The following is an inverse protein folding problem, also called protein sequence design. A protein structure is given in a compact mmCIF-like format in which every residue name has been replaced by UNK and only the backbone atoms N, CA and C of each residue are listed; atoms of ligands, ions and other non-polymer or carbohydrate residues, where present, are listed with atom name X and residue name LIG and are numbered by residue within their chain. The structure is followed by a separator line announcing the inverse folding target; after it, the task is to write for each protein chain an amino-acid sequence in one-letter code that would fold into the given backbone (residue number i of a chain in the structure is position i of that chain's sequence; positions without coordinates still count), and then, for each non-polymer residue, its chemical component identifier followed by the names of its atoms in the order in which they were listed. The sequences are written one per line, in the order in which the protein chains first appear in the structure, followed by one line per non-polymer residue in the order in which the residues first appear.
data_IF_451982276051
#
_entry.id   IF_451982276051
#
_cell.length_a   1.000
_cell.length_b   1.000
_cell.length_c   1.000
_cell.angle_alpha   90.00
_cell.angle_beta   90.00
_cell.angle_gamma   90.00
#
_symmetry.space_group_name_H-M   'P 1'
#
loop_
_entity.id
_entity.type
_entity.pdbx_description
1 polymer ?
#
# COMPACT_ATOMS: atom_id res chain seq x y z
N UNK A 1 14.09 -30.48 -33.29
CA UNK A 1 14.83 -30.32 -32.05
C UNK A 1 15.79 -29.33 -31.99
N UNK A 2 15.43 -28.18 -32.03
CA UNK A 2 16.71 -27.33 -31.61
C UNK A 2 17.81 -27.66 -30.44
N UNK A 3 19.02 -28.04 -30.75
CA UNK A 3 19.76 -27.98 -29.43
C UNK A 3 20.15 -26.36 -29.02
N UNK A 4 19.85 -26.17 -28.11
CA UNK A 4 20.63 -25.50 -27.30
C UNK A 4 21.95 -25.30 -27.31
N UNK A 5 22.96 -24.17 -27.72
CA UNK A 5 23.62 -23.71 -27.11
C UNK A 5 24.11 -24.21 -26.02
N UNK A 6 25.28 -24.70 -25.79
CA UNK A 6 25.82 -24.74 -24.30
C UNK A 6 25.81 -24.04 -23.42
N UNK A 7 26.00 -22.30 -23.92
CA UNK A 7 26.14 -21.15 -23.01
C UNK A 7 24.93 -21.17 -22.37
N UNK A 8 23.68 -21.25 -23.28
CA UNK A 8 22.07 -21.05 -23.26
C UNK A 8 21.63 -22.54 -22.07
N UNK A 9 22.29 -23.42 -22.30
CA UNK A 9 21.63 -24.42 -21.02
C UNK A 9 22.52 -24.57 -19.85
N UNK A 10 23.84 -23.64 -19.62
CA UNK A 10 24.47 -23.52 -18.40
C UNK A 10 23.43 -22.09 -17.92
N UNK A 11 23.18 -21.17 -18.39
CA UNK A 11 21.87 -19.90 -18.29
C UNK A 11 20.66 -20.59 -17.84
N UNK A 12 20.10 -21.41 -18.30
CA UNK A 12 19.26 -22.41 -17.58
C UNK A 12 19.36 -23.20 -16.13
N UNK A 13 20.69 -23.64 -15.87
CA UNK A 13 20.80 -24.53 -15.13
C UNK A 13 21.32 -23.48 -13.82
N UNK A 14 21.63 -22.32 -14.41
CA UNK A 14 21.83 -20.79 -13.12
C UNK A 14 20.24 -20.13 -12.66
N UNK A 15 19.63 -20.07 -13.75
CA UNK A 15 18.01 -19.76 -13.02
C UNK A 15 17.68 -20.74 -12.23
N UNK A 16 17.66 -22.04 -12.73
CA UNK A 16 17.31 -23.22 -11.73
C UNK A 16 17.38 -23.65 -10.11
N UNK A 17 18.89 -22.95 -10.07
CA UNK A 17 19.67 -22.55 -8.55
C UNK A 17 18.72 -21.89 -8.17
N UNK A 18 18.12 -20.44 -8.83
CA UNK A 18 17.85 -19.50 -8.04
C UNK A 18 16.91 -19.82 -7.81
N UNK A 19 15.72 -20.04 -8.79
CA UNK A 19 14.18 -20.43 -9.34
C UNK A 19 14.08 -21.80 -9.29
N UNK A 20 14.30 -22.37 -7.39
CA UNK A 20 13.77 -23.57 -6.68
C UNK A 20 12.11 -23.83 -7.30
N UNK A 21 12.53 -25.23 -7.56
CA UNK A 21 10.97 -25.68 -7.61
C UNK A 21 10.17 -25.49 -8.99
N UNK A 22 10.78 -24.75 -10.01
CA UNK A 22 10.88 -25.03 -11.22
C UNK A 22 11.30 -25.76 -12.47
N UNK A 23 10.64 -25.69 -13.48
CA UNK A 23 10.95 -26.69 -14.86
C UNK A 23 12.14 -25.76 -15.75
N UNK A 24 12.93 -26.47 -16.29
CA UNK A 24 13.49 -26.32 -17.62
C UNK A 24 13.13 -25.70 -18.58
N UNK A 25 11.38 -26.14 -18.55
CA UNK A 25 10.70 -25.52 -20.27
C UNK A 25 10.16 -24.26 -19.34
N UNK A 26 10.06 -23.96 -18.17
CA UNK A 26 10.10 -22.25 -17.75
C UNK A 26 10.91 -21.81 -17.33
N UNK A 27 12.28 -22.39 -16.83
CA UNK A 27 13.46 -21.27 -16.91
C UNK A 27 13.87 -20.86 -18.70
N UNK A 28 13.48 -21.52 -19.74
CA UNK A 28 13.71 -21.78 -21.05
C UNK A 28 13.04 -20.33 -21.68
N UNK A 29 11.23 -20.24 -21.14
CA UNK A 29 10.45 -19.45 -21.44
C UNK A 29 10.79 -18.06 -20.59
N UNK A 30 11.38 -17.99 -19.32
CA UNK A 30 11.55 -16.34 -19.07
C UNK A 30 12.75 -15.95 -19.42
N UNK A 31 13.60 -16.61 -19.70
CA UNK A 31 15.05 -16.46 -20.39
C UNK A 31 14.92 -16.17 -21.90
N UNK A 32 14.19 -16.30 -22.93
CA UNK A 32 13.71 -16.18 -23.81
C UNK A 32 12.80 -14.67 -24.05
N UNK A 33 12.43 -14.37 -22.97
CA UNK A 33 11.21 -13.22 -23.20
C UNK A 33 12.43 -12.02 -22.51
N UNK A 34 12.85 -12.07 -22.51
CA UNK A 34 14.29 -11.73 -21.65
C UNK A 34 15.64 -11.30 -22.44
N UNK A 35 15.66 -11.77 -24.06
CA UNK A 35 16.82 -12.30 -24.51
C UNK A 35 18.20 -12.48 -23.83
N UNK A 36 17.73 -13.57 -22.93
CA UNK A 36 19.07 -14.49 -22.80
C UNK A 36 19.21 -13.70 -21.90
N UNK A 37 18.82 -12.82 -21.08
CA UNK A 37 19.80 -11.91 -19.30
C UNK A 37 19.16 -13.00 -18.03
N UNK A 38 19.88 -13.37 -17.66
CA UNK A 38 19.85 -13.89 -16.40
C UNK A 38 19.19 -13.25 -15.13
N UNK A 39 19.41 -11.82 -15.13
CA UNK A 39 18.95 -11.05 -13.71
C UNK A 39 17.19 -10.32 -14.21
N UNK A 40 17.15 -10.70 -15.54
CA UNK A 40 16.06 -9.75 -15.46
C UNK A 40 14.85 -10.95 -15.82
N UNK A 41 15.26 -12.49 -16.13
CA UNK A 41 14.91 -13.21 -16.18
C UNK A 41 14.22 -13.61 -14.22
N UNK A 42 15.02 -13.38 -13.50
CA UNK A 42 14.84 -13.57 -12.29
C UNK A 42 13.94 -12.74 -11.38
N UNK A 43 14.16 -11.50 -12.16
CA UNK A 43 13.55 -10.61 -11.79
C UNK A 43 12.13 -10.62 -12.47
N UNK A 44 11.63 -10.68 -13.56
CA UNK A 44 10.51 -10.87 -14.16
C UNK A 44 10.00 -12.27 -12.64
N UNK A 45 10.85 -13.63 -12.72
CA UNK A 45 9.61 -14.49 -12.22
C UNK A 45 9.77 -13.89 -10.87
N UNK A 46 9.96 -13.22 -9.72
CA UNK A 46 10.11 -13.28 -8.71
C UNK A 46 9.08 -11.65 -8.47
N UNK A 47 9.00 -10.99 -9.55
CA UNK A 47 7.72 -10.06 -9.59
C UNK A 47 6.43 -11.01 -10.31
N UNK A 48 6.47 -11.71 -10.76
CA UNK A 48 5.50 -12.34 -11.19
C UNK A 48 4.99 -13.27 -10.30
N UNK A 49 5.60 -13.85 -9.15
CA UNK A 49 5.49 -14.22 -8.30
C UNK A 49 4.41 -13.49 -6.83
N UNK A 50 4.75 -12.36 -6.49
CA UNK A 50 3.91 -11.80 -6.17
C UNK A 50 2.56 -11.30 -6.36
N UNK A 51 2.23 -12.19 -7.83
CA UNK A 51 0.68 -12.29 -7.95
C UNK A 51 -0.28 -13.52 -7.63
N UNK A 52 0.18 -13.48 -5.93
CA UNK A 52 -0.44 -14.10 -5.16
C UNK A 52 -1.43 -12.99 -4.08
N UNK A 53 -2.27 -13.00 -4.10
CA UNK A 53 -3.18 -11.77 -3.56
C UNK A 53 -3.26 -10.20 -3.90
N UNK A 54 -2.77 -9.89 -4.36
CA UNK A 54 -3.08 -8.46 -5.33
C UNK A 54 -4.04 -8.38 -6.58
N UNK A 55 -5.11 -8.97 -5.97
CA UNK A 55 -6.42 -8.86 -6.91
C UNK A 55 -6.73 -7.49 -6.60
N UNK A 56 -6.20 -6.35 -7.19
CA UNK A 56 -6.88 -4.87 -7.01
C UNK A 56 -8.58 -4.83 -7.17
N UNK A 57 -8.83 -4.94 -6.04
CA UNK A 57 -10.45 -5.12 -5.66
C UNK A 57 -11.27 -3.75 -6.83
N UNK A 58 -11.76 -4.48 -8.28
CA UNK A 58 -12.16 -3.01 -8.98
C UNK A 58 -13.56 -2.57 -7.57
N UNK A 59 -13.29 -0.77 -7.99
CA UNK A 59 -14.18 -0.21 -7.39
C UNK A 59 -15.35 -0.71 -7.49
N UNK A 60 -16.11 -0.62 -6.41
CA UNK A 60 -17.62 -1.07 -6.27
C UNK A 60 -18.26 -0.26 -7.55
N UNK A 61 -19.29 -0.83 -7.90
CA UNK A 61 -20.41 -0.39 -9.01
C UNK A 61 -21.09 0.81 -7.98
N UNK A 62 -21.17 1.82 -7.94
CA UNK A 62 -22.41 2.79 -7.71
C UNK A 62 -23.84 2.25 -7.72
N UNK A 63 -24.42 1.83 -6.91
CA UNK A 63 -25.46 1.38 -6.65
C UNK A 63 -26.52 2.95 -6.22
N UNK A 64 -27.14 2.79 -7.05
CA UNK A 64 -28.04 4.16 -6.57
C UNK A 64 -29.61 3.52 -6.62
N UNK A 65 -30.21 3.11 -5.29
CA UNK A 65 -31.39 2.66 -4.70
C UNK A 65 -32.10 4.02 -4.48
N UNK A 66 -32.91 4.00 -5.42
CA UNK A 66 -33.98 4.75 -5.28
C UNK A 66 -35.08 4.67 -3.91
N UNK A 67 -34.94 4.84 -2.55
CA UNK A 67 -35.85 4.29 -1.78
C UNK A 67 -37.44 5.16 -1.86
N UNK A 68 -38.01 4.92 -2.93
CA UNK A 68 -39.78 4.92 -2.79
C UNK A 68 -39.93 3.96 -2.39
N UNK A 69 -40.71 4.30 -1.11
CA UNK A 69 -41.82 3.31 -0.54
C UNK A 69 -42.55 3.36 -1.70
N UNK A 70 -42.82 3.04 -2.96
CA UNK A 70 -43.97 2.83 -3.27
C UNK A 70 -44.85 1.99 -2.94
N UNK A 71 -45.68 1.75 -1.67
CA UNK A 71 -46.77 1.44 -1.43
C UNK A 71 -48.05 1.86 -1.85
N UNK A 72 -48.41 1.24 -3.27
CA UNK A 72 -49.68 1.21 -3.93
C UNK A 72 -49.62 0.12 -5.08
N UNK A 73 -50.31 -0.69 -4.70
CA UNK A 73 -51.29 -1.25 -6.03
C UNK A 73 -50.86 -2.20 -6.91
N UNK A 74 -50.67 -3.47 -6.68
CA UNK A 74 -50.92 -4.57 -7.63
C UNK A 74 -51.54 -4.04 -9.17
N UNK A 75 -50.92 -3.77 -10.41
CA UNK A 75 -51.89 -3.18 -11.69
C UNK A 75 -51.20 -3.26 -12.47
N UNK A 76 -50.19 -4.05 -13.36
CA UNK A 76 -50.24 -3.91 -15.00
C UNK A 76 -49.20 -4.67 -15.55
N UNK A 77 -49.20 -5.71 -14.83
CA UNK A 77 -49.24 -6.87 -16.28
C UNK A 77 -50.09 -6.27 -17.14
N UNK A 78 -49.79 -6.45 -18.44
CA UNK A 78 -50.62 -6.07 -19.81
C UNK A 78 -50.39 -4.79 -20.11
N UNK A 79 -49.40 -4.14 -20.55
CA UNK A 79 -49.69 -3.31 -21.85
C UNK A 79 -48.31 -3.67 -23.01
N UNK A 80 -48.70 -4.79 -23.51
CA UNK A 80 -48.12 -4.59 -25.15
C UNK A 80 -48.98 -3.56 -26.32
N UNK A 81 -47.21 -2.72 -26.75
CA UNK A 81 -47.37 -2.22 -27.60
C UNK A 81 -48.20 -1.13 -28.36
N UNK A 82 -48.18 0.12 -28.44
CA UNK A 82 -48.10 0.85 -29.82
C UNK A 82 -48.13 2.44 -29.93
N UNK A 83 -46.70 3.11 -30.73
CA UNK A 83 -46.57 4.07 -30.85
C UNK A 83 -46.63 5.71 -30.60
N UNK A 84 -45.82 6.41 -31.11
CA UNK A 84 -45.77 7.35 -31.18
C UNK A 84 -44.52 8.22 -30.55
N UNK A 85 -44.08 9.28 -31.43
CA UNK A 85 -42.82 10.25 -31.22
C UNK A 85 -42.90 11.37 -30.31
N UNK A 86 -42.31 12.12 -30.23
CA UNK A 86 -41.50 13.37 -30.70
C UNK A 86 -40.34 13.68 -30.10
N UNK A 87 -39.43 13.88 -30.76
CA UNK A 87 -37.79 14.57 -30.77
C UNK A 87 -37.78 16.47 -30.18
N UNK A 88 -37.19 16.43 -29.35
CA UNK A 88 -36.52 17.59 -29.26
C UNK A 88 -34.80 17.22 -27.98
N UNK A 89 -33.95 17.90 -28.61
CA UNK A 89 -33.30 18.60 -28.90
C UNK A 89 -32.46 19.30 -27.76
N UNK A 90 -30.95 19.11 -27.89
CA UNK A 90 -30.13 19.33 -26.72
C UNK A 90 -29.93 21.02 -26.46
N UNK A 91 -30.16 21.40 -25.17
CA UNK A 91 -30.14 23.09 -24.65
C UNK A 91 -29.20 22.97 -23.52
N UNK A 92 -27.82 23.79 -23.85
CA UNK A 92 -26.80 24.10 -23.19
C UNK A 92 -26.86 25.24 -22.58
N UNK A 93 -27.22 24.80 -21.07
CA UNK A 93 -26.56 26.50 -20.42
C UNK A 93 -26.61 25.77 -18.89
N UNK A 94 -25.40 26.34 -18.78
CA UNK A 94 -24.61 27.31 -17.33
C UNK A 94 -25.59 27.44 -16.44
N UNK A 95 -25.51 26.18 -15.37
CA UNK A 95 -25.59 27.53 -13.65
C UNK A 95 -24.35 26.92 -13.44
N UNK A 96 -23.47 28.30 -13.35
CA UNK A 96 -23.52 29.21 -11.55
C UNK A 96 -22.83 28.37 -10.54
N UNK A 97 -21.89 28.75 -10.13
CA UNK A 97 -20.97 28.37 -9.17
C UNK A 97 -21.81 29.35 -7.71
N UNK A 98 -22.50 28.99 -7.22
CA UNK A 98 -23.09 29.57 -6.07
C UNK A 98 -22.30 28.93 -4.51
N UNK A 99 -21.75 29.48 -4.26
CA UNK A 99 -21.16 29.05 -3.21
C UNK A 99 -22.25 29.35 -1.98
N UNK A 100 -23.21 28.46 -1.07
CA UNK A 100 -23.52 28.68 0.67
C UNK A 100 -22.83 27.47 0.90
N UNK A 101 -22.76 27.63 2.25
CA UNK A 101 -21.93 26.72 3.36
C UNK A 101 -22.94 25.24 3.63
N UNK A 102 -22.67 24.09 4.39
CA UNK A 102 -23.08 23.12 4.81
C UNK A 102 -23.05 22.29 4.18
N UNK A 103 -22.36 21.18 3.86
CA UNK A 103 -21.67 20.08 4.06
C UNK A 103 -20.16 19.67 4.71
N UNK A 104 -20.12 19.86 5.82
CA UNK A 104 -18.74 19.44 6.59
C UNK A 104 -18.83 18.44 7.58
N UNK A 105 -19.70 16.88 6.66
CA UNK A 105 -19.39 15.76 7.46
C UNK A 105 -19.19 14.16 6.51
N UNK A 106 -18.66 14.99 5.37
CA UNK A 106 -17.68 13.75 4.32
C UNK A 106 -16.56 13.32 4.59
N UNK A 107 -15.78 14.49 5.76
CA UNK A 107 -14.39 14.34 5.73
C UNK A 107 -13.76 13.61 7.14
N UNK A 108 -14.30 13.72 7.80
CA UNK A 108 -14.31 12.22 9.49
C UNK A 108 -13.69 11.32 8.89
N UNK A 109 -14.26 10.00 8.02
CA UNK A 109 -14.22 9.02 8.10
C UNK A 109 -12.73 8.90 7.17
N UNK A 110 -12.29 10.12 6.58
CA UNK A 110 -10.92 9.13 6.03
C UNK A 110 -9.64 9.95 7.10
N UNK A 111 -10.57 11.18 7.40
CA UNK A 111 -9.48 11.61 8.96
C UNK A 111 -9.04 10.45 9.78
N UNK A 112 -9.81 9.51 10.31
CA UNK A 112 -9.43 8.68 11.02
C UNK A 112 -8.39 7.59 10.63
N UNK A 113 -9.08 7.57 9.45
CA UNK A 113 -7.86 6.37 8.88
C UNK A 113 -6.93 6.91 8.54
N UNK A 114 -6.43 8.20 8.01
CA UNK A 114 -5.14 8.86 7.96
C UNK A 114 -4.15 9.39 9.12
N UNK A 115 -5.35 9.08 10.59
CA UNK A 115 -4.88 9.84 11.89
C UNK A 115 -4.09 7.69 12.11
N UNK A 116 -4.82 6.70 11.91
CA UNK A 116 -4.93 5.61 12.49
C UNK A 116 -3.66 5.02 11.58
N UNK A 117 -3.23 5.30 10.14
CA UNK A 117 -1.86 5.21 9.40
C UNK A 117 -0.57 6.18 9.72
N UNK A 118 -1.42 7.36 10.33
CA UNK A 118 -0.19 8.47 10.76
C UNK A 118 0.34 7.83 11.84
N UNK A 119 -0.16 7.86 12.75
CA UNK A 119 -0.07 6.62 14.00
C UNK A 119 0.75 5.70 14.26
N UNK A 120 0.99 4.70 13.48
CA UNK A 120 2.00 4.03 12.93
C UNK A 120 3.27 3.90 13.16
N UNK A 121 3.29 5.28 11.72
CA UNK A 121 4.35 5.80 11.54
C UNK A 121 5.24 6.72 12.61
N UNK A 122 4.98 7.24 13.41
CA UNK A 122 5.19 8.44 14.52
C UNK A 122 6.43 7.70 15.29
N UNK A 123 7.37 8.48 15.85
CA UNK A 123 8.55 8.29 16.74
C UNK A 123 7.99 8.00 17.83
N UNK A 124 8.27 7.08 18.18
CA UNK A 124 8.36 6.50 19.99
C UNK A 124 8.69 7.88 20.91
N UNK A 125 7.68 8.23 21.18
CA UNK A 125 7.51 9.74 21.67
C UNK A 125 7.68 9.34 23.38
N UNK A 126 7.29 8.02 23.94
CA UNK A 126 7.47 7.73 25.13
C UNK A 126 8.71 7.36 25.25
N UNK A 127 9.96 7.06 24.24
CA UNK A 127 11.00 6.27 24.91
C UNK A 127 12.19 7.15 24.38
N UNK A 128 12.01 8.59 23.54
CA UNK A 128 12.50 9.79 23.51
C UNK A 128 13.34 10.33 24.48
N UNK A 129 14.19 10.54 24.68
CA UNK A 129 14.82 11.77 25.39
C UNK A 129 14.66 13.20 25.00
N UNK A 130 13.79 13.67 25.21
CA UNK A 130 13.49 15.42 25.27
C UNK A 130 14.75 16.42 25.42
N UNK A 131 15.21 16.78 24.40
CA UNK A 131 16.78 17.65 24.83
C UNK A 131 17.92 17.50 23.50
N UNK A 132 18.83 18.33 23.91
CA UNK A 132 20.14 18.55 23.38
C UNK A 132 20.70 16.55 23.40
N UNK A 133 21.74 16.65 22.31
CA UNK A 133 22.74 15.66 22.52
C UNK A 133 23.41 15.61 23.75
N UNK A 134 23.93 17.05 24.37
CA UNK A 134 24.80 16.60 25.57
C UNK A 134 23.83 16.42 26.47
N UNK A 135 22.40 16.95 26.95
CA UNK A 135 21.85 16.54 27.99
C UNK A 135 21.59 15.24 27.69
N UNK A 136 21.54 14.69 26.75
CA UNK A 136 21.08 12.96 26.72
C UNK A 136 22.20 12.07 26.99
N UNK A 137 23.93 13.44 26.96
CA UNK A 137 25.02 12.38 27.46
C UNK A 137 24.85 12.31 28.47
N UNK A 138 25.10 13.62 28.95
CA UNK A 138 24.54 13.98 30.94
C UNK A 138 23.88 13.22 31.71
N UNK A 139 22.48 13.29 31.37
CA UNK A 139 21.31 11.95 31.54
C UNK A 139 21.52 10.45 31.44
N UNK A 140 22.43 10.24 30.78
CA UNK A 140 23.14 9.13 30.26
C UNK A 140 24.29 8.85 31.67
N UNK A 141 24.97 9.27 31.81
CA UNK A 141 26.01 9.40 32.93
C UNK A 141 25.05 9.42 34.29
N UNK A 142 24.35 10.20 34.31
CA UNK A 142 23.97 10.72 35.57
C UNK A 142 23.36 9.46 36.09
N UNK A 143 22.42 8.41 34.95
CA UNK A 143 21.52 7.24 35.55
C UNK A 143 21.86 5.71 34.90
N UNK A 144 22.84 5.94 35.58
CA UNK A 144 24.24 4.92 34.62
C UNK A 144 24.00 3.81 33.38
N UNK A 145 23.01 4.47 32.64
CA UNK A 145 22.73 3.78 31.49
C UNK A 145 22.68 4.14 30.00
N UNK A 146 23.14 3.56 29.16
CA UNK A 146 23.66 3.49 27.73
C UNK A 146 23.06 4.50 27.21
N UNK A 147 23.40 5.18 26.05
CA UNK A 147 23.04 6.26 24.98
C UNK A 147 22.71 5.53 23.75
N UNK A 148 21.67 5.53 23.46
CA UNK A 148 21.32 4.65 22.14
C UNK A 148 20.79 6.24 21.13
N UNK A 149 21.71 6.53 19.98
CA UNK A 149 21.13 7.33 18.91
C UNK A 149 21.11 6.40 17.52
N UNK A 150 19.74 6.95 17.28
CA UNK A 150 19.18 6.60 16.56
C UNK A 150 19.14 7.73 15.06
N UNK A 151 19.86 7.81 14.11
CA UNK A 151 19.65 8.86 13.42
C UNK A 151 18.86 8.22 11.97
N UNK A 152 17.55 8.95 11.85
CA UNK A 152 16.76 8.88 11.04
C UNK A 152 16.13 9.86 9.85
N UNK A 153 16.11 9.75 8.66
CA UNK A 153 15.94 10.49 7.03
C UNK A 153 14.65 9.81 6.75
N UNK A 154 13.80 11.37 6.68
CA UNK A 154 12.21 11.44 6.58
C UNK A 154 12.55 10.85 5.21
N UNK A 155 12.92 11.02 4.17
CA UNK A 155 12.97 10.74 3.08
C UNK A 155 13.29 8.83 2.67
N UNK A 156 13.76 8.31 3.55
CA UNK A 156 14.18 6.97 3.48
C UNK A 156 12.64 5.86 4.03
N UNK A 157 12.26 4.92 3.27
CA UNK A 157 11.50 4.14 3.44
C UNK A 157 11.56 3.44 4.88
N UNK A 158 12.56 2.93 4.41
CA UNK A 158 13.24 1.77 5.49
C UNK A 158 13.28 2.34 7.46
N UNK A 159 13.42 3.81 7.12
CA UNK A 159 13.42 4.78 8.29
C UNK A 159 11.89 4.41 8.86
N UNK A 160 10.80 4.70 7.98
CA UNK A 160 9.82 4.61 8.38
C UNK A 160 9.19 3.39 9.15
N UNK A 161 9.66 2.46 8.09
CA UNK A 161 9.45 0.72 8.62
C UNK A 161 9.94 0.46 10.34
N UNK A 162 11.25 1.12 10.51
CA UNK A 162 11.85 0.99 11.60
C UNK A 162 10.91 1.38 13.12
N UNK A 163 10.37 2.48 12.70
CA UNK A 163 9.19 3.79 13.88
C UNK A 163 7.98 2.51 13.92
N UNK A 164 7.52 1.67 12.74
CA UNK A 164 6.44 0.68 13.27
C UNK A 164 6.69 -0.76 13.52
N UNK A 165 7.89 -0.83 12.69
CA UNK A 165 8.11 -2.31 13.15
C UNK A 165 8.94 -2.80 14.64
N UNK A 166 10.04 -2.08 14.89
CA UNK A 166 10.66 -1.84 15.75
C UNK A 166 10.45 -0.89 17.00
N UNK A 167 10.07 0.04 16.91
CA UNK A 167 9.94 0.66 18.46
C UNK A 167 8.57 0.59 18.66
N UNK A 168 7.74 0.52 17.97
CA UNK A 168 6.11 0.04 18.52
C UNK A 168 6.15 -1.08 19.13
N UNK A 169 6.97 -1.77 18.89
CA UNK A 169 7.33 -3.32 19.95
C UNK A 169 7.52 -3.10 21.16
N UNK A 170 6.23 -3.57 22.53
CA UNK A 170 6.30 -3.29 23.54
C UNK A 170 7.57 -3.61 24.33
N UNK A 171 7.91 -4.96 24.00
CA UNK A 171 9.31 -5.30 24.40
C UNK A 171 10.63 -4.87 24.29
N UNK A 172 10.71 -4.24 22.96
CA UNK A 172 12.33 -3.70 22.53
C UNK A 172 11.65 -2.59 23.68
N UNK A 173 10.76 -1.62 23.27
CA UNK A 173 10.46 -0.18 24.19
C UNK A 173 10.77 -0.63 25.74
N UNK A 174 10.21 -1.32 26.47
CA UNK A 174 10.56 -1.66 27.75
C UNK A 174 12.11 -1.90 27.65
N UNK A 175 12.67 -2.53 27.28
CA UNK A 175 14.21 -2.73 27.17
C UNK A 175 14.96 -1.82 26.55
N UNK A 176 14.50 -1.08 25.88
CA UNK A 176 15.49 0.42 25.60
C UNK A 176 15.56 0.87 26.63
N UNK A 177 14.01 1.31 27.11
CA UNK A 177 13.64 2.13 28.46
C UNK A 177 14.42 1.74 29.98
N UNK A 178 14.57 0.61 29.60
CA UNK A 178 14.93 0.36 31.28
C UNK A 178 16.69 0.31 31.33
N UNK A 179 17.24 0.11 30.14
CA UNK A 179 19.23 0.07 29.79
C UNK A 179 19.05 1.34 29.26
N UNK A 180 18.58 2.03 28.58
CA UNK A 180 19.32 2.93 27.50
C UNK A 180 18.61 4.24 28.06
N UNK A 181 19.27 5.62 27.28
CA UNK A 181 18.64 6.98 27.11
C UNK A 181 18.59 6.56 25.76
N UNK A 182 17.13 6.97 25.33
CA UNK A 182 16.93 6.71 23.26
C UNK A 182 16.75 8.29 23.06
N UNK A 183 17.77 8.65 21.94
CA UNK A 183 18.08 9.60 21.51
C UNK A 183 17.76 9.53 20.00
N UNK A 184 17.15 10.44 19.12
CA UNK A 184 16.59 10.79 17.92
C UNK A 184 16.67 11.58 17.12
N UNK A 185 17.26 11.93 15.97
CA UNK A 185 16.80 12.90 14.98
C UNK A 185 17.40 12.63 13.92
#
# INVERSE_FOLDING_TARGET
MESLSANKQNMVSSFLEIAVGQTAKTARQFLQATSWRLEEAIQLFYVGQDCGDHEVRAPLPVVRDTLYDDDDGMLNLYRVSMAGFPRQEPSSMTGVREADEQISSASTADTSRSENLASLNRPPFHLMFNGSFEKAKDAASVQDKWLLVNLQSTKEFTSHMHNRDTWANEAVSQTVSTSFIFWQV
#
